data_IF_056886479354
#
_entry.id   IF_056886479354
#
_cell.length_a   1.000
_cell.length_b   1.000
_cell.length_c   1.000
_cell.angle_alpha   90.00
_cell.angle_beta   90.00
_cell.angle_gamma   90.00
#
_symmetry.space_group_name_H-M   'P 1'
#
loop_
_entity.id
_entity.type
_entity.pdbx_description
1 polymer ?
#
# COMPACT_ATOMS: atom_id res chain seq x y z
N UNK A 1 10.63 31.21 -20.94
CA UNK A 1 9.97 31.46 -19.35
C UNK A 1 11.22 30.86 -18.76
N UNK A 2 11.09 31.03 -17.35
CA UNK A 2 11.69 29.93 -16.66
C UNK A 2 11.11 28.94 -16.29
N UNK A 3 11.24 27.39 -15.76
CA UNK A 3 10.88 26.19 -15.99
C UNK A 3 9.89 26.82 -14.15
N UNK A 4 10.45 27.06 -13.29
CA UNK A 4 9.36 27.54 -12.18
C UNK A 4 8.37 28.43 -12.16
N UNK A 5 8.98 29.43 -13.53
CA UNK A 5 7.62 30.19 -13.59
C UNK A 5 6.50 29.84 -13.89
N UNK A 6 6.53 28.36 -14.97
CA UNK A 6 5.38 28.29 -15.45
C UNK A 6 5.00 26.86 -14.76
N UNK A 7 5.77 26.71 -13.96
CA UNK A 7 5.19 25.39 -12.74
C UNK A 7 4.29 26.03 -11.82
N UNK A 8 4.90 27.42 -11.68
CA UNK A 8 3.96 28.16 -10.62
C UNK A 8 2.93 28.51 -10.95
N UNK A 9 2.64 29.61 -12.07
CA UNK A 9 1.34 29.68 -12.85
C UNK A 9 0.61 28.79 -12.80
N UNK A 10 0.76 27.59 -13.34
CA UNK A 10 0.27 26.37 -13.31
C UNK A 10 -0.29 25.75 -12.69
N UNK A 11 0.40 25.57 -10.97
CA UNK A 11 -0.43 25.47 -9.98
C UNK A 11 -1.40 26.52 -9.36
N UNK A 12 -1.22 27.41 -9.79
CA UNK A 12 -2.03 28.96 -9.49
C UNK A 12 -3.29 28.65 -9.38
N UNK A 13 -3.25 28.32 -10.79
CA UNK A 13 -4.77 28.23 -12.11
C UNK A 13 -5.40 27.23 -10.99
N UNK A 14 -4.34 26.11 -11.27
CA UNK A 14 -5.41 24.57 -10.66
C UNK A 14 -5.78 24.82 -8.98
N UNK A 15 -5.34 25.57 -8.26
CA UNK A 15 -5.74 25.79 -6.66
C UNK A 15 -6.42 26.97 -7.04
N UNK A 16 -6.39 27.93 -7.96
CA UNK A 16 -7.72 28.82 -8.08
C UNK A 16 -8.43 28.42 -8.49
N UNK A 17 -8.71 26.96 -9.63
CA UNK A 17 -10.14 26.14 -10.15
C UNK A 17 -10.52 25.59 -9.00
N UNK A 18 -9.54 24.99 -8.09
CA UNK A 18 -10.37 24.07 -6.70
C UNK A 18 -10.98 24.90 -5.52
N UNK A 19 -10.20 26.36 -5.49
CA UNK A 19 -11.11 26.56 -4.25
C UNK A 19 -11.84 27.71 -4.87
N UNK A 20 -12.57 27.54 -6.15
CA UNK A 20 -13.99 28.32 -5.94
C UNK A 20 -15.42 27.50 -5.14
N UNK A 21 -14.81 26.07 -5.17
CA UNK A 21 -15.66 25.39 -4.42
C UNK A 21 -15.61 24.84 -2.76
N UNK A 22 -14.71 25.48 -2.19
CA UNK A 22 -13.99 26.05 -1.06
C UNK A 22 -15.02 26.29 -0.27
N UNK A 23 -15.12 26.26 0.88
CA UNK A 23 -15.76 27.49 2.02
C UNK A 23 -15.64 28.46 1.99
N UNK A 24 -16.77 28.80 1.78
CA UNK A 24 -16.42 30.86 1.39
C UNK A 24 -16.20 31.66 3.07
N UNK A 25 -16.51 30.44 3.74
CA UNK A 25 -15.72 31.87 4.81
C UNK A 25 -14.59 31.58 4.93
N UNK A 26 -13.40 30.69 4.43
CA UNK A 26 -12.46 30.40 4.85
C UNK A 26 -11.19 31.95 3.88
N UNK A 27 -11.74 32.61 3.28
CA UNK A 27 -11.56 33.27 2.00
C UNK A 27 -10.04 32.63 1.15
N UNK A 28 -10.06 31.53 0.80
CA UNK A 28 -8.84 30.58 0.20
C UNK A 28 -8.25 31.49 -1.20
N UNK A 29 -9.00 32.26 -1.88
CA UNK A 29 -9.00 32.58 -2.60
C UNK A 29 -7.53 34.57 -2.65
N UNK A 30 -7.78 34.95 -1.20
CA UNK A 30 -7.32 36.17 -0.87
C UNK A 30 -6.24 35.57 -0.66
N UNK A 31 -6.30 34.58 0.60
CA UNK A 31 -4.87 33.97 1.12
C UNK A 31 -4.08 33.25 -0.03
N UNK A 32 -4.41 32.43 -1.47
CA UNK A 32 -3.78 32.41 -2.07
C UNK A 32 -2.70 32.74 -2.79
N UNK A 33 -3.70 34.70 -3.25
CA UNK A 33 -3.07 35.91 -3.72
C UNK A 33 -2.06 36.45 -3.07
N UNK A 34 -2.18 36.49 -1.29
CA UNK A 34 -1.01 36.71 -0.50
C UNK A 34 -0.24 36.21 -0.17
N UNK A 35 -0.41 34.70 -0.29
CA UNK A 35 1.09 33.73 -0.89
C UNK A 35 2.39 33.91 -1.99
N UNK A 36 1.29 33.94 -3.22
CA UNK A 36 1.84 34.12 -3.95
C UNK A 36 2.64 35.64 -4.57
N UNK A 37 2.26 36.82 -3.86
CA UNK A 37 2.62 37.98 -4.01
C UNK A 37 3.61 38.03 -2.93
N UNK A 38 3.63 37.56 -1.71
CA UNK A 38 5.24 37.56 -0.82
C UNK A 38 6.12 36.80 -1.43
N UNK A 39 5.84 35.56 -2.33
CA UNK A 39 6.87 35.25 -2.84
C UNK A 39 7.18 35.68 -4.70
N UNK A 40 6.67 36.75 -5.16
CA UNK A 40 7.33 37.25 -5.75
C UNK A 40 8.32 37.50 -6.65
N UNK A 41 9.38 37.74 -5.22
CA UNK A 41 10.83 37.79 -5.39
C UNK A 41 11.53 36.64 -5.37
N UNK A 42 11.39 35.47 -5.02
CA UNK A 42 11.73 34.51 -4.56
C UNK A 42 12.42 33.45 -5.61
N UNK A 43 14.36 33.42 -6.02
CA UNK A 43 14.98 32.85 -6.69
C UNK A 43 15.80 32.13 -5.99
N UNK A 44 15.54 31.96 -4.83
CA UNK A 44 16.66 30.46 -4.61
C UNK A 44 15.83 29.22 -4.61
N UNK A 45 16.83 28.35 -5.69
CA UNK A 45 16.15 26.93 -6.23
C UNK A 45 15.55 26.25 -4.96
N UNK A 46 16.17 26.07 -3.56
CA UNK A 46 15.62 25.63 -2.20
C UNK A 46 14.38 26.21 -1.81
N UNK A 47 14.14 27.02 -1.45
CA UNK A 47 13.42 27.96 -0.91
C UNK A 47 12.02 28.07 -1.82
N UNK A 48 12.52 28.08 -3.55
CA UNK A 48 11.44 27.62 -4.39
C UNK A 48 10.68 26.22 -4.40
N UNK A 49 11.58 25.20 -4.20
CA UNK A 49 10.81 23.69 -4.19
C UNK A 49 10.25 23.44 -2.84
N UNK A 50 10.87 24.52 -2.05
CA UNK A 50 10.09 24.33 -0.68
C UNK A 50 8.63 24.88 -0.47
N UNK A 51 8.50 25.75 -1.50
CA UNK A 51 7.14 26.74 -1.60
C UNK A 51 6.10 26.30 -2.45
N UNK A 52 6.80 25.28 -3.80
CA UNK A 52 6.54 24.20 -4.22
C UNK A 52 5.15 23.36 -3.43
N UNK A 53 6.48 22.31 -2.47
CA UNK A 53 5.95 21.47 -1.51
C UNK A 53 4.88 21.76 -1.04
N UNK A 54 5.06 23.12 -0.42
CA UNK A 54 3.78 24.34 0.55
C UNK A 54 2.54 23.94 -0.17
N UNK A 55 2.52 24.48 -2.05
CA UNK A 55 0.98 24.60 -2.71
C UNK A 55 0.93 23.26 -2.95
N UNK A 56 1.41 22.23 -3.22
CA UNK A 56 0.80 20.85 -3.82
C UNK A 56 0.33 20.21 -2.47
N UNK A 57 0.74 20.81 -1.19
CA UNK A 57 -0.01 19.62 -0.09
C UNK A 57 -1.62 20.70 0.18
N UNK A 58 -1.53 21.85 -0.09
CA UNK A 58 -2.73 22.58 -0.04
C UNK A 58 -3.45 22.10 -1.30
N UNK A 59 -3.33 21.78 -2.38
CA UNK A 59 -3.62 21.18 -3.38
C UNK A 59 -4.31 19.78 -3.09
N UNK A 60 -3.45 18.78 -2.49
CA UNK A 60 -4.04 17.87 -1.83
C UNK A 60 -4.85 17.96 -0.67
N UNK A 61 -4.86 18.78 0.32
CA UNK A 61 -5.99 18.81 0.98
C UNK A 61 -7.18 19.40 0.62
N UNK A 62 -7.47 20.52 -0.09
CA UNK A 62 -8.08 20.56 -0.87
C UNK A 62 -9.23 19.45 -1.50
N UNK A 63 -8.80 18.89 -2.28
CA UNK A 63 -9.20 17.55 -3.28
C UNK A 63 -9.97 16.83 -1.70
N UNK A 64 -8.91 16.42 -1.11
CA UNK A 64 -9.00 15.39 0.07
C UNK A 64 -10.66 15.85 0.89
N UNK A 65 -10.41 17.28 1.16
CA UNK A 65 -11.74 18.05 1.88
C UNK A 65 -13.08 17.99 0.98
N UNK A 66 -12.63 18.09 -0.32
CA UNK A 66 -13.45 17.85 -1.66
C UNK A 66 -14.83 16.79 -1.64
N UNK A 67 -13.53 15.58 -1.78
CA UNK A 67 -14.03 14.00 -1.60
C UNK A 67 -15.14 13.67 -0.50
N UNK A 68 -14.28 14.14 0.68
CA UNK A 68 -14.93 14.14 1.87
C UNK A 68 -16.76 15.04 1.99
N UNK A 69 -16.45 15.75 1.55
CA UNK A 69 -17.49 16.48 1.39
C UNK A 69 -18.89 16.09 0.38
N UNK A 70 -18.04 15.69 -0.80
CA UNK A 70 -18.95 14.65 -1.42
C UNK A 70 -19.87 13.57 -0.69
N UNK A 71 -18.77 12.37 0.05
CA UNK A 71 -19.09 11.37 0.73
C UNK A 71 -19.69 11.63 1.66
N UNK A 72 -19.61 12.45 2.31
CA UNK A 72 -21.13 13.43 3.74
C UNK A 72 -22.05 13.31 3.14
N UNK A 73 -21.99 14.35 1.73
CA UNK A 73 -23.78 14.34 0.93
C UNK A 73 -24.01 13.02 0.61
N UNK A 74 -23.50 12.48 -0.05
CA UNK A 74 -23.70 10.82 -0.39
C UNK A 74 -24.19 9.71 0.70
N UNK A 75 -23.90 10.05 2.02
CA UNK A 75 -24.10 8.99 3.12
C UNK A 75 -24.75 9.48 3.23
N UNK A 76 -25.67 10.43 3.20
CA UNK A 76 -27.11 11.15 3.83
C UNK A 76 -28.06 10.80 2.83
N UNK A 77 -27.54 11.03 1.93
CA UNK A 77 -28.86 10.85 0.57
C UNK A 77 -28.86 8.86 0.13
N UNK A 78 -27.88 8.42 0.58
CA UNK A 78 -28.15 6.87 0.52
C UNK A 78 -27.49 5.34 1.43
N UNK A 79 -28.60 5.80 2.24
CA UNK A 79 -28.52 5.15 3.76
C UNK A 79 -28.61 3.50 3.31
N UNK A 80 -27.04 3.13 3.46
CA UNK A 80 -27.47 1.79 3.16
C UNK A 80 -26.28 0.45 3.18
N UNK A 81 -26.01 -0.50 3.16
CA UNK A 81 -24.73 -1.37 2.96
C UNK A 81 -23.58 -1.00 1.93
N UNK A 82 -24.64 -0.78 0.58
CA UNK A 82 -23.37 -0.10 -0.18
C UNK A 82 -22.50 1.22 0.19
N UNK A 83 -23.20 2.04 1.41
CA UNK A 83 -22.55 3.43 1.88
C UNK A 83 -21.08 3.00 2.69
N UNK A 84 -21.46 1.97 3.63
CA UNK A 84 -20.48 1.29 4.39
C UNK A 84 -19.16 0.61 3.86
N UNK A 85 -18.94 0.12 2.74
CA UNK A 85 -18.21 -0.28 2.36
C UNK A 85 -17.00 0.90 1.57
N UNK A 86 -17.97 1.89 1.07
CA UNK A 86 -17.81 3.33 0.37
C UNK A 86 -16.27 4.17 1.58
N UNK A 87 -17.49 4.11 2.84
CA UNK A 87 -16.76 4.75 3.89
C UNK A 87 -15.24 3.94 4.73
N UNK A 88 -15.35 2.88 4.04
CA UNK A 88 -14.18 1.96 4.77
C UNK A 88 -13.03 2.64 4.09
N UNK A 89 -13.14 2.56 2.52
CA UNK A 89 -12.38 3.08 1.30
C UNK A 89 -12.07 4.34 1.80
N UNK A 90 -12.87 5.66 2.06
CA UNK A 90 -12.67 6.63 1.93
C UNK A 90 -11.69 6.98 3.20
N UNK A 91 -11.94 6.63 4.40
CA UNK A 91 -11.74 6.81 5.58
C UNK A 91 -9.65 6.23 5.38
N UNK A 92 -9.54 4.78 4.53
CA UNK A 92 -8.33 4.61 4.16
C UNK A 92 -7.74 5.57 3.49
N UNK A 93 -8.47 6.13 2.65
CA UNK A 93 -7.80 7.45 1.47
C UNK A 93 -7.54 8.30 2.49
N UNK A 94 -8.23 8.92 3.33
CA UNK A 94 -7.50 10.59 4.50
C UNK A 94 -6.81 10.07 5.50
N UNK A 95 -6.81 8.67 5.77
CA UNK A 95 -5.84 8.09 7.02
C UNK A 95 -4.18 8.27 6.36
N UNK A 96 -3.81 9.01 5.10
CA UNK A 96 -2.59 8.65 4.43
C UNK A 96 -2.44 7.31 3.72
N UNK A 97 -2.94 7.05 3.04
CA UNK A 97 -2.26 5.86 2.23
C UNK A 97 -1.18 6.18 2.13
N UNK A 98 -0.14 5.37 2.34
CA UNK A 98 1.39 5.01 2.25
C UNK A 98 1.38 3.97 1.99
N UNK A 99 1.75 3.98 0.33
CA UNK A 99 2.15 2.48 -0.22
C UNK A 99 1.61 1.36 0.18
N UNK A 100 1.50 0.60 -1.14
CA UNK A 100 1.33 -0.95 -1.26
C UNK A 100 2.36 -2.08 -0.89
N UNK A 101 2.90 -1.38 0.05
CA UNK A 101 4.44 -2.17 0.56
C UNK A 101 3.74 -2.03 2.26
N UNK A 102 2.82 -2.50 2.85
CA UNK A 102 2.02 -2.55 3.81
C UNK A 102 2.95 -3.67 4.82
N UNK A 103 3.05 -4.90 3.84
CA UNK A 103 4.22 -6.40 4.40
C UNK A 103 5.40 -5.92 4.95
N UNK A 104 6.44 -4.80 4.51
CA UNK A 104 7.48 -4.43 4.94
C UNK A 104 7.56 -3.84 6.77
N UNK A 105 6.55 -3.54 7.07
CA UNK A 105 6.31 -2.71 8.17
C UNK A 105 5.91 -3.96 9.17
N UNK A 106 5.29 -4.75 9.40
CA UNK A 106 4.29 -5.95 10.13
C UNK A 106 5.58 -6.42 11.15
N UNK A 107 4.69 -5.73 12.83
CA UNK A 107 5.77 -6.27 13.68
C UNK A 107 5.76 -7.81 13.43
N UNK A 108 7.16 -8.42 14.12
CA UNK A 108 7.49 -9.86 13.89
C UNK A 108 6.57 -10.93 14.80
N UNK A 109 5.75 -11.39 13.97
CA UNK A 109 5.01 -12.02 15.37
C UNK A 109 6.07 -13.60 15.99
N UNK A 110 6.00 -13.64 16.95
CA UNK A 110 6.80 -14.51 18.12
C UNK A 110 6.17 -16.06 18.32
N UNK A 111 6.28 -16.85 18.36
CA UNK A 111 6.03 -18.22 18.34
C UNK A 111 4.92 -18.32 20.22
N UNK A 112 4.00 -18.56 20.34
CA UNK A 112 3.47 -18.85 21.70
C UNK A 112 2.99 -20.13 21.95
N UNK A 113 2.80 -20.22 23.49
CA UNK A 113 2.13 -21.68 23.98
C UNK A 113 1.12 -22.64 22.70
N UNK A 114 1.59 -23.62 23.02
CA UNK A 114 0.83 -24.45 21.66
C UNK A 114 0.94 -23.86 19.81
N UNK A 115 1.94 -23.18 19.74
CA UNK A 115 2.51 -22.84 18.80
C UNK A 115 4.01 -23.43 18.36
N UNK A 116 4.24 -23.47 16.92
CA UNK A 116 5.54 -24.14 16.74
C UNK A 116 6.24 -24.07 15.62
N UNK A 117 7.46 -23.18 15.40
CA UNK A 117 7.85 -22.61 14.10
C UNK A 117 7.91 -24.17 13.15
N UNK A 118 8.19 -23.70 11.83
CA UNK A 118 8.51 -25.18 10.95
C UNK A 118 9.13 -24.33 9.71
N UNK A 119 9.28 -25.58 8.91
CA UNK A 119 10.01 -25.55 7.24
C UNK A 119 9.22 -26.44 6.44
N UNK A 120 8.64 -25.77 5.71
CA UNK A 120 7.69 -26.58 4.52
C UNK A 120 8.57 -26.90 3.34
N UNK A 121 8.05 -28.87 3.94
CA UNK A 121 8.72 -29.99 3.10
C UNK A 121 8.53 -29.97 1.63
N UNK A 122 7.07 -30.53 1.63
CA UNK A 122 6.24 -30.43 0.37
C UNK A 122 4.89 -30.25 0.44
N UNK A 123 4.21 -29.46 -0.83
CA UNK A 123 2.95 -29.22 -0.79
C UNK A 123 2.16 -30.50 -1.23
N UNK A 124 0.87 -31.29 -1.08
CA UNK A 124 -0.29 -31.92 -0.83
C UNK A 124 -1.15 -31.90 -1.77
N UNK A 125 -1.18 -30.46 -2.13
CA UNK A 125 -2.72 -29.95 -2.75
C UNK A 125 -3.88 -29.56 -1.63
N UNK A 126 -4.96 -29.16 -2.39
CA UNK A 126 -5.98 -28.72 -1.41
C UNK A 126 -5.70 -27.89 -0.49
N UNK A 127 -4.51 -27.38 -0.05
CA UNK A 127 -4.40 -26.12 0.76
C UNK A 127 -3.78 -27.32 1.73
N UNK A 128 -3.02 -28.17 1.51
CA UNK A 128 -2.37 -29.07 2.65
C UNK A 128 -0.89 -29.29 1.99
N UNK A 129 -0.02 -29.04 3.40
CA UNK A 129 1.35 -29.62 3.06
C UNK A 129 1.92 -30.06 4.32
N UNK A 130 2.87 -30.12 3.95
CA UNK A 130 3.53 -31.20 5.03
C UNK A 130 4.78 -30.41 5.60
N UNK A 131 4.50 -30.48 6.90
CA UNK A 131 6.00 -29.28 7.70
C UNK A 131 7.00 -30.00 8.67
N UNK A 132 8.03 -29.81 8.26
CA UNK A 132 9.21 -30.28 9.52
C UNK A 132 9.09 -28.86 10.57
N UNK A 133 8.65 -29.34 11.71
CA UNK A 133 8.66 -28.54 13.05
C UNK A 133 10.40 -28.79 13.29
N UNK A 134 10.59 -27.38 14.13
CA UNK A 134 11.92 -27.13 14.48
C UNK A 134 11.89 -28.13 16.13
N UNK A 135 11.06 -28.62 16.55
CA UNK A 135 11.12 -29.53 17.78
C UNK A 135 11.41 -30.89 17.24
N UNK A 136 11.38 -31.28 16.03
CA UNK A 136 11.87 -32.85 15.40
C UNK A 136 11.10 -33.27 14.40
N UNK A 137 9.69 -33.05 14.98
CA UNK A 137 8.25 -33.66 14.47
C UNK A 137 7.68 -33.29 13.06
N UNK A 138 7.43 -34.36 11.90
CA UNK A 138 6.38 -33.79 11.05
C UNK A 138 5.49 -33.81 10.86
N UNK A 139 4.58 -32.88 10.30
CA UNK A 139 3.07 -32.62 10.75
C UNK A 139 2.65 -32.24 9.72
N UNK A 140 1.41 -32.76 9.40
CA UNK A 140 0.28 -32.37 8.73
C UNK A 140 -0.41 -30.92 8.67
N UNK A 141 -0.15 -29.70 7.91
CA UNK A 141 -0.53 -28.41 8.29
C UNK A 141 -1.30 -28.61 6.98
N UNK A 142 -2.55 -27.58 7.84
CA UNK A 142 -3.49 -27.12 6.71
C UNK A 142 -3.42 -25.31 6.55
N UNK A 143 -3.64 -24.78 5.56
CA UNK A 143 -3.38 -23.71 5.21
C UNK A 143 -4.77 -22.86 5.69
N UNK A 144 -4.62 -21.71 6.50
CA UNK A 144 -5.99 -21.14 6.83
C UNK A 144 -5.87 -20.43 5.80
N UNK A 145 -7.66 -20.52 5.78
CA UNK A 145 -8.47 -19.62 4.41
C UNK A 145 -8.01 -18.10 4.69
N UNK A 146 -7.49 -17.60 5.79
CA UNK A 146 -7.34 -16.15 5.49
C UNK A 146 -6.01 -15.94 4.58
N UNK A 147 -5.33 -17.25 5.02
CA UNK A 147 -3.53 -17.38 3.92
C UNK A 147 -4.00 -17.37 2.06
N UNK A 148 -4.64 -18.06 1.97
CA UNK A 148 -5.17 -18.81 0.85
C UNK A 148 -5.76 -17.47 0.07
N UNK A 149 -5.78 -16.78 0.27
CA UNK A 149 -6.31 -15.35 -0.39
C UNK A 149 -5.22 -14.08 -0.79
N UNK A 150 -4.30 -14.30 -0.12
CA UNK A 150 -3.26 -13.44 0.34
C UNK A 150 -1.58 -13.42 -0.08
N UNK A 151 -1.22 -15.37 0.55
CA UNK A 151 -0.15 -15.37 0.61
C UNK A 151 -0.08 -16.42 0.03
N UNK A 152 1.21 -16.94 -0.53
CA UNK A 152 1.37 -17.91 -1.43
C UNK A 152 2.58 -18.77 -0.72
N UNK A 153 1.98 -19.74 -0.69
CA UNK A 153 3.56 -20.37 0.11
C UNK A 153 4.14 -21.71 -0.73
N UNK A 154 5.45 -21.63 -1.29
CA UNK A 154 6.61 -22.82 -1.03
C UNK A 154 7.33 -23.48 -0.81
N UNK A 155 7.52 -24.32 -1.12
CA UNK A 155 8.41 -25.36 -0.25
C UNK A 155 9.65 -24.59 -0.05
N UNK A 156 10.25 -24.78 1.10
CA UNK A 156 11.54 -24.65 1.87
C UNK A 156 11.20 -23.21 2.35
N UNK A 157 9.73 -22.61 2.92
CA UNK A 157 9.32 -21.06 3.38
C UNK A 157 9.36 -21.73 4.43
N UNK A 158 9.85 -20.37 5.75
CA UNK A 158 9.51 -20.72 6.95
C UNK A 158 8.23 -20.09 7.43
N UNK A 159 7.42 -21.24 8.07
CA UNK A 159 6.09 -20.51 8.56
C UNK A 159 5.59 -20.75 10.10
N UNK A 160 4.78 -20.13 10.84
CA UNK A 160 4.66 -20.29 11.87
C UNK A 160 2.87 -20.91 12.02
N UNK A 161 3.05 -22.15 12.96
CA UNK A 161 2.04 -23.28 13.13
C UNK A 161 1.62 -23.41 14.34
N UNK A 162 0.22 -23.66 14.44
CA UNK A 162 -0.68 -23.63 15.26
C UNK A 162 -0.94 -25.14 15.79
N UNK A 163 -0.19 -25.88 16.85
CA UNK A 163 -0.38 -27.39 17.61
C UNK A 163 -2.12 -27.12 17.44
N UNK A 164 -3.00 -28.69 17.59
CA UNK A 164 -4.05 -29.21 18.31
C UNK A 164 -3.95 -30.01 19.67
N UNK A 165 -4.28 -29.53 20.66
CA UNK A 165 -4.39 -30.29 21.77
C UNK A 165 -4.40 -31.44 22.05
N UNK A 166 -5.22 -31.84 20.94
CA UNK A 166 -5.93 -33.63 21.10
C UNK A 166 -5.19 -34.20 19.40
N UNK A 167 -4.43 -33.74 18.75
CA UNK A 167 -3.58 -33.90 17.56
C UNK A 167 -2.61 -33.91 17.07
N UNK A 168 -1.54 -33.90 17.73
CA UNK A 168 -0.39 -33.26 17.54
C UNK A 168 0.60 -33.38 15.70
N UNK A 169 -0.32 -35.17 14.97
CA UNK A 169 0.33 -35.37 13.35
C UNK A 169 -0.20 -33.54 12.77
N UNK A 170 -1.45 -32.98 13.10
CA UNK A 170 -1.97 -32.10 12.08
C UNK A 170 -1.88 -30.47 13.17
N UNK A 171 -1.43 -29.56 12.63
CA UNK A 171 -1.31 -28.41 12.86
C UNK A 171 -1.97 -27.34 11.59
N UNK A 172 -2.41 -26.06 11.52
CA UNK A 172 -3.12 -25.22 11.07
C UNK A 172 -1.78 -23.87 11.15
N UNK A 173 -1.11 -23.55 9.88
CA UNK A 173 -0.70 -22.48 9.38
C UNK A 173 -1.15 -20.83 9.46
N UNK A 174 -0.69 -20.19 10.04
CA UNK A 174 -0.91 -19.37 11.00
C UNK A 174 -0.47 -17.80 9.95
N UNK A 175 1.27 -18.44 10.05
CA UNK A 175 1.62 -16.70 9.16
C UNK A 175 2.93 -17.87 8.36
N UNK A 176 3.42 -16.92 7.07
CA UNK A 176 4.29 -17.10 6.41
C UNK A 176 5.67 -16.14 6.50
N UNK A 177 6.48 -16.46 6.99
CA UNK A 177 7.63 -15.81 7.32
C UNK A 177 8.48 -14.97 6.45
N UNK A 178 8.62 -13.77 5.61
CA UNK A 178 10.06 -13.62 4.21
C UNK A 178 11.11 -14.29 4.79
N UNK A 179 12.21 -14.01 3.88
CA UNK A 179 13.08 -14.38 3.95
C UNK A 179 14.08 -13.59 5.05
N UNK A 180 13.69 -11.81 5.11
CA UNK A 180 14.07 -11.63 6.07
C UNK A 180 13.86 -10.98 7.84
N UNK A 181 12.41 -11.66 7.86
CA UNK A 181 11.64 -12.16 8.94
C UNK A 181 12.87 -13.24 9.55
N UNK A 182 12.85 -14.59 8.89
CA UNK A 182 13.41 -15.59 8.93
C UNK A 182 14.78 -15.52 9.56
N UNK A 183 15.64 -14.12 9.16
CA UNK A 183 16.89 -14.41 9.21
C UNK A 183 16.88 -13.18 10.93
N UNK A 184 16.08 -12.41 10.93
CA UNK A 184 15.62 -11.90 12.06
C UNK A 184 14.96 -12.70 13.65
N UNK A 185 14.51 -14.01 13.11
CA UNK A 185 14.06 -14.96 14.26
C UNK A 185 15.29 -15.71 13.97
N UNK A 186 16.59 -15.94 13.52
CA UNK A 186 17.57 -16.54 13.44
C UNK A 186 18.43 -15.95 14.65
N UNK A 187 18.44 -14.60 14.46
CA UNK A 187 19.35 -13.42 15.04
C UNK A 187 18.92 -13.53 16.59
N UNK A 188 17.46 -13.84 16.77
CA UNK A 188 17.16 -13.80 18.39
C UNK A 188 17.13 -14.94 19.16
N UNK A 189 17.28 -15.72 18.14
CA UNK A 189 17.75 -17.39 18.70
C UNK A 189 16.66 -18.45 19.06
N UNK A 190 15.50 -18.07 18.47
CA UNK A 190 14.99 -18.86 18.56
C UNK A 190 14.15 -19.97 17.01
N UNK A 191 15.62 -19.86 15.98
CA UNK A 191 15.54 -20.75 14.72
C UNK A 191 17.01 -21.19 15.04
N UNK A 192 17.49 -22.62 14.94
CA UNK A 192 18.74 -23.16 14.42
C UNK A 192 19.55 -22.72 13.73
N UNK A 193 20.55 -22.08 13.85
CA UNK A 193 21.69 -21.32 13.06
C UNK A 193 21.85 -22.22 11.54
N UNK A 194 21.07 -23.50 11.51
CA UNK A 194 21.90 -24.47 10.59
C UNK A 194 20.51 -24.49 9.67
N UNK A 195 19.45 -23.72 10.23
CA UNK A 195 17.92 -23.80 9.32
C UNK A 195 18.16 -23.02 8.02
N UNK A 196 17.99 -23.59 6.45
CA UNK A 196 18.04 -22.91 5.11
C UNK A 196 16.64 -22.12 5.17
N UNK A 197 17.58 -21.00 4.95
CA UNK A 197 16.64 -20.38 4.18
C UNK A 197 16.41 -19.94 2.75
N UNK A 198 15.51 -19.88 2.04
CA UNK A 198 14.62 -20.13 0.58
C UNK A 198 15.19 -18.49 0.75
N UNK A 199 15.56 -17.89 -0.27
CA UNK A 199 15.69 -16.39 -0.85
C UNK A 199 14.52 -15.93 -2.13
N UNK A 200 13.84 -16.89 -2.49
CA UNK A 200 13.41 -16.82 -3.69
C UNK A 200 11.81 -15.74 -4.05
N UNK A 201 11.69 -14.69 -2.73
CA UNK A 201 10.57 -14.30 -2.73
C UNK A 201 10.49 -12.66 -2.98
N UNK A 202 11.42 -12.12 -3.23
CA UNK A 202 12.39 -10.78 -3.80
C UNK A 202 12.29 -10.29 -5.13
N UNK A 203 11.68 -11.06 -6.20
CA UNK A 203 11.88 -10.47 -7.30
C UNK A 203 10.24 -10.57 -7.68
N UNK A 204 9.25 -8.73 -7.08
CA UNK A 204 8.19 -8.94 -7.60
C UNK A 204 8.85 -8.22 -9.20
N UNK A 205 7.76 -8.92 -9.73
CA UNK A 205 7.87 -8.83 -11.32
C UNK A 205 8.14 -7.10 -11.84
N UNK A 206 8.94 -6.81 -12.33
CA UNK A 206 9.38 -5.95 -13.12
C UNK A 206 7.91 -5.67 -13.80
N UNK A 207 7.09 -4.46 -13.03
CA UNK A 207 6.30 -4.69 -13.92
C UNK A 207 6.50 -4.11 -15.34
N UNK A 208 6.38 -5.40 -16.05
CA UNK A 208 6.72 -4.81 -17.68
C UNK A 208 5.69 -3.76 -17.93
N UNK A 209 6.48 -2.67 -18.04
CA UNK A 209 5.47 -1.68 -18.93
C UNK A 209 5.04 -1.80 -19.87
N UNK A 210 3.63 -2.15 -19.83
CA UNK A 210 2.49 -1.68 -21.15
C UNK A 210 2.74 -0.79 -21.70
N UNK A 211 3.62 0.11 -22.20
CA UNK A 211 3.90 1.21 -22.44
C UNK A 211 2.42 0.83 -23.88
N UNK A 212 1.08 1.73 -23.92
CA UNK A 212 0.40 1.33 -24.43
C UNK A 212 0.83 2.48 -25.12
N UNK A 213 1.07 2.37 -26.55
CA UNK A 213 1.39 2.89 -27.91
C UNK A 213 0.25 3.64 -28.20
N UNK A 214 -0.36 4.57 -27.73
CA UNK A 214 -1.25 5.54 -29.02
C UNK A 214 -0.78 5.20 -30.42
N UNK A 215 -1.32 4.82 -31.11
CA UNK A 215 -1.17 4.74 -32.70
C UNK A 215 -1.82 6.42 -32.82
N UNK A 216 -0.74 6.27 -33.11
CA UNK A 216 -0.80 7.39 -34.11
C UNK A 216 -1.73 7.13 -35.75
N UNK A 217 -2.91 7.44 -35.80
CA UNK A 217 -3.99 7.84 -36.36
C UNK A 217 -4.54 9.35 -36.60
N UNK A 218 -4.03 9.59 -37.67
CA UNK A 218 -5.45 10.78 -38.17
C UNK A 218 -4.63 12.22 -38.25
N UNK A 219 -3.70 12.35 -38.90
CA UNK A 219 -3.70 13.40 -40.27
C UNK A 219 -4.51 13.53 -41.38
N UNK A 220 -6.38 13.94 -40.66
CA UNK A 220 -7.38 13.62 -41.50
C UNK A 220 -7.25 14.82 -42.60
N UNK A 221 -6.89 15.34 -43.85
CA UNK A 221 -6.45 16.41 -44.59
C UNK A 221 -8.55 16.77 -44.21
N UNK A 222 -8.59 18.18 -44.02
CA UNK A 222 -9.91 18.62 -44.06
C UNK A 222 -10.57 19.24 -45.44
N UNK A 223 -10.32 18.60 -47.09
CA UNK A 223 -9.89 19.55 -48.04
C UNK A 223 -11.25 18.52 -48.65
N UNK A 224 -11.98 17.40 -48.35
CA UNK A 224 -12.84 16.35 -49.15
C UNK A 224 -14.13 16.56 -48.12
N UNK A 225 -14.46 17.66 -47.44
CA UNK A 225 -15.94 18.20 -46.78
C UNK A 225 -16.65 19.26 -47.25
#
# INVERSE_FOLDING_TARGET
MSEYRLRSIALYKELHRLGRDHNPGYNFHHKLRSLYERNRSLEDPKEVEDAFRLLEYIKQETLALYSLRKYRHLRRVYPGPACRRIKERVEKIVAGGKNENDDDKRELVFREDGQEYAQVVKMLGNGRLEAQCFDGEKRLAHIRGKMRKKVWINQGDIVLLSLRDFQDDKADVIVKYTADEARNLKAYGELPENAKINETDTFGEEDGECTFEFGDEGDLDIDDI
#
